data_IF_209847737657
#
_entry.id   IF_209847737657
#
_cell.length_a   1.000
_cell.length_b   1.000
_cell.length_c   1.000
_cell.angle_alpha   90.00
_cell.angle_beta   90.00
_cell.angle_gamma   90.00
#
_symmetry.space_group_name_H-M   'P 1'
#
loop_
_entity.id
_entity.type
_entity.pdbx_description
1 polymer ?
#
# COMPACT_ATOMS: atom_id res chain seq x y z
N UNK A 1 3.49 6.84 27.15
CA UNK A 1 3.87 6.77 25.80
C UNK A 1 4.81 5.31 25.64
N UNK A 2 4.26 4.18 25.41
CA UNK A 2 5.00 3.04 25.63
C UNK A 2 5.62 2.76 24.04
N UNK A 3 7.08 3.11 23.55
CA UNK A 3 7.86 3.24 21.99
C UNK A 3 7.68 1.62 22.33
N UNK A 4 7.39 0.36 21.30
CA UNK A 4 7.75 -0.59 21.59
C UNK A 4 9.23 -0.55 21.13
N UNK A 5 10.01 -1.29 21.30
CA UNK A 5 11.39 -1.83 22.38
C UNK A 5 11.97 -1.95 20.69
N UNK A 6 11.44 -2.21 19.74
CA UNK A 6 11.78 -2.11 18.37
C UNK A 6 11.84 -0.89 16.92
N UNK A 7 11.42 -0.18 17.77
CA UNK A 7 11.59 1.46 17.39
C UNK A 7 12.17 2.55 18.09
N UNK A 8 13.46 3.13 17.46
CA UNK A 8 13.97 3.81 17.80
C UNK A 8 13.88 5.09 17.16
N UNK A 9 13.70 6.57 18.14
CA UNK A 9 13.76 7.37 17.31
C UNK A 9 14.62 8.89 18.13
N UNK A 10 15.61 8.26 17.63
CA UNK A 10 16.87 9.43 17.76
C UNK A 10 16.56 10.89 17.33
N UNK A 11 17.08 12.00 18.40
CA UNK A 11 16.77 13.21 17.44
C UNK A 11 18.13 13.41 16.49
N UNK A 12 19.13 12.57 16.67
CA UNK A 12 20.44 12.30 15.28
C UNK A 12 19.63 12.22 13.78
N UNK A 13 18.15 11.33 14.05
CA UNK A 13 17.58 11.02 12.86
C UNK A 13 16.40 11.84 12.83
N UNK A 14 16.15 12.94 13.14
CA UNK A 14 15.08 13.95 12.72
C UNK A 14 13.60 13.23 13.34
N UNK A 15 13.80 12.45 14.78
CA UNK A 15 12.69 12.14 14.96
C UNK A 15 11.76 10.52 14.03
N UNK A 16 12.97 9.95 13.23
CA UNK A 16 12.45 9.55 12.71
C UNK A 16 12.14 8.16 12.77
N UNK A 17 11.45 7.56 12.72
CA UNK A 17 11.00 6.15 12.85
C UNK A 17 11.96 5.17 12.40
N UNK A 18 13.00 4.47 13.03
CA UNK A 18 13.84 3.42 12.61
C UNK A 18 13.42 2.02 12.12
N UNK A 19 12.68 1.60 11.43
CA UNK A 19 12.30 0.39 11.34
C UNK A 19 13.41 -0.98 11.27
N UNK A 20 13.09 -2.05 11.76
CA UNK A 20 14.24 -3.41 11.79
C UNK A 20 13.56 -3.67 10.33
N UNK A 21 15.00 -4.91 9.76
CA UNK A 21 14.77 -5.50 8.88
C UNK A 21 13.60 -6.54 9.01
N UNK A 22 13.52 -6.95 10.40
CA UNK A 22 12.74 -7.95 10.72
C UNK A 22 11.25 -7.77 10.35
N UNK A 23 11.12 -6.29 11.49
CA UNK A 23 9.42 -5.73 11.38
C UNK A 23 9.30 -5.61 9.54
N UNK A 24 9.97 -4.93 9.03
CA UNK A 24 9.91 -4.97 7.33
C UNK A 24 9.05 -6.28 6.43
N UNK A 25 10.24 -7.48 6.54
CA UNK A 25 9.58 -8.86 6.21
C UNK A 25 8.85 -9.30 6.68
N UNK A 26 8.41 -8.90 8.08
CA UNK A 26 7.03 -9.74 8.94
C UNK A 26 5.62 -8.74 8.24
N UNK A 27 5.81 -7.34 7.72
CA UNK A 27 4.90 -6.68 7.34
C UNK A 27 4.61 -6.83 5.57
N UNK A 28 5.36 -6.88 5.07
CA UNK A 28 5.54 -7.70 3.69
C UNK A 28 5.32 -9.04 3.38
N UNK A 29 5.26 -9.95 4.18
CA UNK A 29 4.55 -11.15 4.56
C UNK A 29 3.06 -11.07 4.82
N UNK A 30 2.89 -10.35 5.80
CA UNK A 30 1.38 -10.07 6.42
C UNK A 30 0.76 -9.89 5.23
N UNK A 31 1.14 -8.51 4.79
CA UNK A 31 0.07 -7.84 3.69
C UNK A 31 0.12 -8.65 2.27
N UNK A 32 1.30 -9.10 1.89
CA UNK A 32 1.17 -10.03 0.68
C UNK A 32 -0.08 -11.29 0.97
N UNK A 33 0.46 -12.35 2.14
CA UNK A 33 -0.62 -13.31 2.20
C UNK A 33 -1.74 -13.11 2.48
N UNK A 34 -2.03 -11.97 3.55
CA UNK A 34 -3.67 -11.80 4.18
C UNK A 34 -4.26 -10.80 3.69
N UNK A 35 -3.64 -9.92 2.98
CA UNK A 35 -4.24 -8.93 1.91
C UNK A 35 -4.00 -8.42 0.27
N UNK A 36 -3.13 -8.78 -0.45
CA UNK A 36 -3.09 -8.82 -2.20
C UNK A 36 -3.26 -10.11 -2.40
N UNK A 37 -2.72 -11.13 -2.02
CA UNK A 37 -3.05 -12.49 -2.61
C UNK A 37 -4.26 -12.71 -2.23
N UNK A 38 -5.29 -12.30 -1.17
CA UNK A 38 -6.91 -13.00 -1.32
C UNK A 38 -7.54 -12.00 -2.36
N UNK A 39 -6.89 -10.57 -2.09
CA UNK A 39 -7.46 -9.80 -2.97
C UNK A 39 -7.81 -10.08 -4.19
N UNK A 40 -6.26 -10.40 -4.86
CA UNK A 40 -6.62 -10.68 -6.34
C UNK A 40 -6.88 -12.05 -6.94
N UNK A 41 -7.23 -12.78 -5.80
CA UNK A 41 -7.71 -14.11 -5.61
C UNK A 41 -9.85 -14.14 -5.80
N UNK A 42 -10.05 -13.04 -5.48
CA UNK A 42 -11.61 -12.52 -5.18
C UNK A 42 -11.72 -11.68 -6.12
N UNK A 43 -10.69 -10.63 -6.59
CA UNK A 43 -10.91 -10.05 -7.80
C UNK A 43 -11.08 -10.67 -9.37
N UNK A 44 -10.20 -12.32 -9.29
CA UNK A 44 -10.44 -13.00 -10.76
C UNK A 44 -11.95 -13.55 -10.38
N UNK A 45 -12.25 -14.19 -9.41
CA UNK A 45 -13.58 -14.76 -9.10
C UNK A 45 -14.66 -13.97 -9.33
N UNK A 46 -14.36 -12.68 -8.93
CA UNK A 46 -15.92 -11.62 -9.02
C UNK A 46 -15.74 -11.30 -10.62
N UNK A 47 -14.51 -10.70 -10.95
CA UNK A 47 -14.27 -10.14 -12.34
C UNK A 47 -15.19 -11.15 -13.86
N UNK A 48 -14.88 -12.39 -13.22
CA UNK A 48 -15.69 -13.56 -14.72
C UNK A 48 -16.72 -13.61 -14.39
N UNK A 49 -17.33 -13.26 -13.29
CA UNK A 49 -19.12 -13.44 -13.23
C UNK A 49 -19.78 -12.23 -13.42
N UNK A 50 -19.22 -11.11 -13.48
CA UNK A 50 -19.67 -9.59 -14.07
C UNK A 50 -19.61 -9.55 -15.75
N UNK A 51 -21.33 -9.64 -15.61
CA UNK A 51 -21.43 -9.55 -17.54
C UNK A 51 -21.75 -8.33 -17.47
N UNK A 52 -22.05 -7.31 -16.67
CA UNK A 52 -21.88 -6.06 -17.00
C UNK A 52 -20.62 -5.49 -17.47
N UNK A 53 -20.52 -4.53 -18.38
CA UNK A 53 -19.40 -4.15 -18.78
C UNK A 53 -19.18 -2.63 -18.51
N UNK A 54 -19.78 -1.96 -17.57
CA UNK A 54 -19.67 -0.64 -17.01
C UNK A 54 -19.01 -0.94 -15.65
N UNK A 55 -19.97 -1.68 -14.80
CA UNK A 55 -19.22 -2.54 -13.66
C UNK A 55 -18.11 -3.31 -13.28
N UNK A 56 -17.62 -4.09 -14.29
CA UNK A 56 -16.68 -4.44 -14.74
C UNK A 56 -15.33 -3.77 -14.81
N UNK A 57 -15.59 -2.25 -15.52
CA UNK A 57 -14.49 -1.47 -15.74
C UNK A 57 -14.16 -0.59 -14.09
N UNK A 58 -15.36 -0.47 -13.34
CA UNK A 58 -15.33 0.19 -12.55
C UNK A 58 -14.62 -0.97 -11.45
N UNK A 59 -15.11 -2.16 -11.18
CA UNK A 59 -14.33 -3.05 -10.43
C UNK A 59 -13.20 -3.02 -11.00
N UNK A 60 -12.50 -2.81 -12.10
CA UNK A 60 -10.93 -2.84 -12.50
C UNK A 60 -10.45 -2.01 -12.02
N UNK A 61 -11.32 -0.52 -11.84
CA UNK A 61 -10.15 0.28 -11.09
C UNK A 61 -10.62 0.40 -9.63
N UNK A 62 -11.55 0.00 -9.32
CA UNK A 62 -11.21 -0.28 -7.67
C UNK A 62 -10.03 -1.36 -7.35
N UNK A 63 -9.38 -2.20 -8.24
CA UNK A 63 -8.69 -3.36 -7.85
C UNK A 63 -7.49 -2.69 -8.12
N UNK A 64 -7.56 -1.96 -9.43
CA UNK A 64 -6.17 -1.88 -9.50
C UNK A 64 -5.44 -0.08 -8.19
N UNK A 65 -6.74 0.10 -8.02
CA UNK A 65 -6.09 1.36 -6.92
C UNK A 65 -5.89 0.83 -5.52
N UNK A 66 -6.74 -0.43 -5.21
CA UNK A 66 -6.41 -1.48 -4.15
C UNK A 66 -4.73 -2.03 -4.27
N UNK A 67 -4.72 -2.54 -5.28
CA UNK A 67 -3.18 -2.88 -5.22
C UNK A 67 -2.10 -1.76 -5.50
N UNK A 68 -2.49 -0.43 -6.02
CA UNK A 68 -1.17 0.66 -5.88
C UNK A 68 -0.97 0.98 -4.38
N UNK A 69 -2.48 1.18 -3.69
CA UNK A 69 -2.00 1.65 -2.08
C UNK A 69 -1.30 0.53 -1.71
N UNK A 70 -1.32 -0.94 -1.18
CA UNK A 70 -0.83 -2.02 -1.13
C UNK A 70 0.64 -1.65 -2.02
N UNK A 71 1.25 -1.31 -2.62
CA UNK A 71 2.56 -1.44 -3.13
C UNK A 71 3.23 0.42 -2.44
N UNK A 72 1.93 0.88 -2.29
CA UNK A 72 2.48 2.63 -1.33
C UNK A 72 3.14 1.75 -0.49
N UNK A 73 1.72 1.20 0.18
CA UNK A 73 2.68 0.74 1.92
C UNK A 73 3.58 0.10 1.80
N UNK A 74 4.23 -0.73 1.23
CA UNK A 74 5.35 -1.23 0.88
C UNK A 74 6.40 -0.40 0.97
N UNK A 75 6.35 0.48 -0.14
CA UNK A 75 7.20 1.42 0.06
C UNK A 75 7.42 2.58 0.60
N UNK A 76 6.26 2.83 2.13
CA UNK A 76 6.41 3.49 2.90
C UNK A 76 7.17 2.71 4.12
N UNK A 77 7.18 1.80 4.24
CA UNK A 77 7.67 0.79 5.16
C UNK A 77 8.96 0.78 4.95
N UNK A 78 9.25 0.42 3.91
CA UNK A 78 11.27 0.11 2.82
C UNK A 78 11.60 1.79 3.33
N UNK A 79 10.37 3.10 3.33
CA UNK A 79 11.30 4.47 3.65
C UNK A 79 11.97 4.74 5.04
N UNK A 80 11.11 4.06 5.67
CA UNK A 80 10.92 3.87 7.14
C UNK A 80 11.90 3.34 7.67
N UNK A 81 12.28 2.05 6.89
CA UNK A 81 13.78 1.22 7.42
C UNK A 81 14.81 1.21 6.46
N UNK A 82 14.86 1.83 5.19
CA UNK A 82 15.54 2.34 4.52
C UNK A 82 16.46 3.52 4.80
N UNK A 83 17.35 3.78 4.85
CA UNK A 83 17.66 5.11 5.41
C UNK A 83 18.59 5.83 4.62
N UNK A 84 18.83 5.36 3.40
CA UNK A 84 19.42 5.91 2.28
C UNK A 84 18.87 7.23 1.71
N UNK A 85 19.82 8.38 1.26
CA UNK A 85 19.01 9.51 0.78
C UNK A 85 18.40 9.40 -0.66
N UNK A 86 18.86 8.72 -1.76
CA UNK A 86 18.42 8.08 -2.76
C UNK A 86 16.79 7.85 -2.88
N UNK A 87 16.92 6.67 -2.03
CA UNK A 87 15.50 6.09 -2.20
C UNK A 87 14.68 7.27 -1.04
N UNK A 88 14.75 7.96 -0.58
CA UNK A 88 14.16 8.78 0.51
C UNK A 88 13.74 9.80 -1.14
N UNK A 89 14.31 10.54 -1.89
CA UNK A 89 14.14 11.02 -2.94
C UNK A 89 12.81 10.64 -4.12
N UNK A 90 13.46 9.45 -4.77
CA UNK A 90 12.35 8.58 -5.33
C UNK A 90 10.84 8.55 -4.66
N UNK A 91 11.23 8.00 -3.26
CA UNK A 91 9.70 7.84 -2.60
C UNK A 91 9.10 8.98 -2.03
N UNK A 92 9.63 10.59 -2.07
CA UNK A 92 8.80 11.51 -2.15
C UNK A 92 8.00 11.90 -3.17
N UNK A 93 8.50 11.17 -4.06
CA UNK A 93 7.97 11.97 -5.56
C UNK A 93 6.58 10.57 -5.67
N UNK A 94 7.11 9.53 -5.35
CA UNK A 94 6.21 8.16 -6.00
C UNK A 94 4.89 8.03 -4.95
N UNK A 95 5.37 8.44 -3.68
CA UNK A 95 3.96 8.89 -2.79
C UNK A 95 2.93 9.26 -3.03
N UNK A 96 3.10 10.39 -4.28
CA UNK A 96 1.84 10.79 -4.98
C UNK A 96 1.15 9.96 -5.95
N UNK A 97 1.60 9.20 -6.23
CA UNK A 97 0.56 7.75 -6.20
C UNK A 97 -0.55 7.02 -6.06
N UNK A 98 -0.11 7.67 -4.53
CA UNK A 98 -1.49 7.48 -3.57
C UNK A 98 -2.19 7.85 -3.90
N UNK A 99 -2.49 9.19 -4.43
CA UNK A 99 -3.75 10.33 -4.67
C UNK A 99 -4.20 9.95 -6.21
N UNK A 100 -3.74 9.30 -7.20
CA UNK A 100 -4.69 8.67 -8.26
C UNK A 100 -5.51 6.97 -7.70
N UNK A 101 -4.64 6.67 -7.11
CA UNK A 101 -4.94 4.95 -6.27
C UNK A 101 -6.22 5.45 -5.47
N UNK A 102 -5.98 6.48 -4.79
CA UNK A 102 -7.46 6.97 -3.72
C UNK A 102 -8.78 7.41 -4.72
N UNK A 103 -8.44 7.84 -6.04
CA UNK A 103 -9.17 8.45 -6.50
C UNK A 103 -9.78 7.14 -7.56
N UNK A 104 -9.12 5.93 -7.74
CA UNK A 104 -9.47 5.29 -8.40
C UNK A 104 -10.36 3.97 -7.71
N UNK A 105 -10.55 4.18 -6.55
CA UNK A 105 -10.95 3.60 -5.23
C UNK A 105 -12.42 3.98 -5.50
N UNK A 106 -12.15 5.27 -5.02
CA UNK A 106 -13.62 5.99 -5.08
C UNK A 106 -14.55 5.75 -5.99
N UNK A 107 -13.64 5.64 -7.66
CA UNK A 107 -14.72 5.81 -8.82
C UNK A 107 -15.36 4.49 -8.91
N UNK A 108 -14.34 3.61 -8.41
CA UNK A 108 -14.51 2.07 -8.75
C UNK A 108 -15.78 1.21 -7.40
N UNK A 109 -16.28 2.14 -6.17
CA UNK A 109 -16.79 1.41 -5.48
C UNK A 109 -17.89 2.57 -4.78
N UNK A 110 -17.19 3.85 -4.87
CA UNK A 110 -17.98 5.08 -3.85
C UNK A 110 -18.97 6.16 -4.62
N UNK A 111 -18.40 6.11 -5.80
CA UNK A 111 -19.14 7.25 -6.61
C UNK A 111 -20.70 7.01 -6.98
N UNK A 112 -21.48 5.65 -6.44
CA UNK A 112 -22.25 4.99 -6.90
C UNK A 112 -23.47 4.75 -5.73
N UNK A 113 -22.89 4.28 -4.68
CA UNK A 113 -23.41 4.14 -3.33
C UNK A 113 -24.24 5.92 -3.75
#
# INVERSE_FOLDING_TARGET
MMIPKNIVIEETNNYRPKYSFIFLISVYIYFTFLILLPNILIYYKISRRISDTQLKKKYNYFFIGSVVSVISLYGAVLYNTWQHDIYRVIWSFASFLLLPAMLLIYYGVARDI
#
